data_IF_890643040219
#
_entry.id   IF_890643040219
#
_cell.length_a   1.000
_cell.length_b   1.000
_cell.length_c   1.000
_cell.angle_alpha   90.00
_cell.angle_beta   90.00
_cell.angle_gamma   90.00
#
_symmetry.space_group_name_H-M   'P 1'
#
loop_
_entity.id
_entity.type
_entity.pdbx_description
1 polymer ?
#
# COMPACT_ATOMS: atom_id res chain seq x y z
N UNK A 1 8.04 8.57 8.31
CA UNK A 1 8.35 8.78 9.41
C UNK A 1 8.19 7.80 10.15
N UNK A 2 8.33 6.84 10.18
CA UNK A 2 7.96 5.50 11.21
C UNK A 2 9.26 5.04 12.21
N UNK A 3 10.77 5.61 11.53
CA UNK A 3 12.03 5.10 12.40
C UNK A 3 11.95 6.38 13.12
N UNK A 4 11.74 7.37 12.73
CA UNK A 4 12.39 8.39 13.94
C UNK A 4 11.09 9.31 15.12
N UNK A 5 9.71 8.09 14.90
CA UNK A 5 8.88 8.28 16.19
C UNK A 5 9.32 7.48 17.07
N UNK A 6 10.14 5.98 17.02
CA UNK A 6 10.11 5.14 17.99
C UNK A 6 11.80 4.55 18.64
N UNK A 7 12.69 5.84 18.11
CA UNK A 7 13.93 5.55 18.76
C UNK A 7 14.83 3.86 18.20
N UNK A 8 14.36 3.24 17.58
CA UNK A 8 15.09 2.53 16.96
C UNK A 8 15.49 2.44 15.57
N UNK A 9 17.30 1.96 15.75
CA UNK A 9 18.28 2.31 14.18
C UNK A 9 17.85 1.19 13.66
N UNK A 10 17.07 0.64 13.54
CA UNK A 10 16.69 -0.15 12.08
C UNK A 10 15.41 -0.90 12.26
N UNK A 11 15.05 -0.58 10.63
CA UNK A 11 13.73 -1.51 9.89
C UNK A 11 14.14 -2.78 10.12
N UNK A 12 13.48 -4.41 11.28
CA UNK A 12 14.01 -4.86 11.09
C UNK A 12 13.46 -6.06 9.66
N UNK A 13 12.87 -5.53 8.50
CA UNK A 13 12.66 -5.45 7.15
C UNK A 13 12.70 -4.70 6.32
N UNK A 14 14.14 -3.75 5.94
CA UNK A 14 13.77 -2.39 4.99
C UNK A 14 13.71 -2.82 3.28
N UNK A 15 14.12 -4.15 3.23
CA UNK A 15 13.48 -4.52 1.56
C UNK A 15 12.05 -4.76 1.43
N UNK A 16 11.42 -4.99 2.74
CA UNK A 16 9.47 -5.62 2.86
C UNK A 16 9.07 -4.23 2.60
N UNK A 17 9.81 -3.13 3.22
CA UNK A 17 8.82 -2.09 3.51
C UNK A 17 9.27 -1.19 1.89
N UNK A 18 10.24 -1.33 0.74
CA UNK A 18 10.26 -1.29 -0.32
C UNK A 18 8.96 -1.99 -0.95
N UNK A 19 8.54 -3.72 -1.45
CA UNK A 19 7.63 -3.79 -1.57
C UNK A 19 6.30 -3.41 -1.25
N UNK A 20 5.89 -3.29 -0.01
CA UNK A 20 5.16 -2.50 0.45
C UNK A 20 4.36 -1.33 -0.19
N UNK A 21 5.78 -0.16 -0.65
CA UNK A 21 5.77 1.27 -0.90
C UNK A 21 5.29 1.07 -2.47
N UNK A 22 5.76 0.22 -3.16
CA UNK A 22 5.81 0.08 -4.79
C UNK A 22 4.45 -0.37 -4.98
N UNK A 23 3.59 -1.57 -4.17
CA UNK A 23 2.37 -1.96 -4.07
C UNK A 23 1.53 -1.11 -3.73
N UNK A 24 1.52 0.08 -3.20
CA UNK A 24 0.41 1.63 -2.49
C UNK A 24 0.06 1.93 -4.30
N UNK A 25 1.35 2.53 -5.08
CA UNK A 25 0.23 2.96 -6.17
C UNK A 25 -0.20 2.15 -7.33
N UNK A 26 0.46 0.98 -7.46
CA UNK A 26 -0.22 -0.47 -8.12
C UNK A 26 -1.66 -0.45 -7.60
N UNK A 27 -2.13 -0.71 -6.14
CA UNK A 27 -3.60 -0.89 -5.95
C UNK A 27 -4.46 0.13 -5.95
N UNK A 28 -3.89 1.69 -6.07
CA UNK A 28 -5.08 3.01 -6.28
C UNK A 28 -5.07 2.62 -7.31
N UNK A 29 -4.58 2.30 -8.47
CA UNK A 29 -4.35 1.89 -9.61
C UNK A 29 -5.84 0.57 -9.80
N UNK A 30 -5.39 -0.36 -9.26
CA UNK A 30 -6.81 -1.32 -9.36
C UNK A 30 -8.00 -1.13 -8.82
N UNK A 31 -7.90 0.03 -7.95
CA UNK A 31 -8.95 0.11 -6.88
C UNK A 31 -9.88 1.00 -8.03
N UNK A 32 -9.16 1.71 -8.55
CA UNK A 32 -9.94 3.21 -9.50
C UNK A 32 -10.57 2.22 -10.81
N UNK A 33 -9.61 1.05 -11.31
CA UNK A 33 -10.26 0.52 -12.31
C UNK A 33 -11.50 -0.97 -11.76
N UNK A 34 -11.58 -1.07 -11.04
CA UNK A 34 -12.59 -1.76 -10.13
C UNK A 34 -14.00 -1.14 -10.32
N UNK A 35 -13.37 0.51 -10.00
CA UNK A 35 -14.44 1.06 -9.51
C UNK A 35 -15.28 1.77 -11.38
N UNK A 36 -14.31 1.34 -12.03
CA UNK A 36 -14.92 1.76 -13.19
C UNK A 36 -15.71 0.57 -14.70
N UNK A 37 -14.95 -0.53 -13.68
CA UNK A 37 -15.59 -1.73 -14.58
C UNK A 37 -16.79 -2.28 -13.61
N UNK A 38 -18.36 -1.77 -14.82
CA UNK A 38 -19.13 -2.48 -14.33
C UNK A 38 -20.32 -2.53 -13.53
N UNK A 39 -19.77 -2.77 -11.92
CA UNK A 39 -20.14 -2.48 -10.73
C UNK A 39 -19.58 -2.61 -9.85
N UNK A 40 -19.21 -0.96 -9.65
CA UNK A 40 -17.87 -0.93 -8.48
C UNK A 40 -17.81 -1.22 -7.16
N UNK A 41 -16.84 -2.63 -6.82
CA UNK A 41 -16.62 -3.60 -6.20
C UNK A 41 -18.47 -4.03 -5.39
N UNK A 42 -19.37 -4.61 -5.89
CA UNK A 42 -20.07 -4.71 -5.60
C UNK A 42 -20.47 -5.11 -4.19
N UNK A 43 -20.42 -5.01 -3.13
CA UNK A 43 -20.61 -5.40 -1.57
C UNK A 43 -21.88 -5.38 -1.68
N UNK A 44 -22.82 -6.26 -2.54
CA UNK A 44 -24.31 -6.70 -2.14
C UNK A 44 -24.39 -7.72 -1.31
#
# INVERSE_FOLDING_TARGET
MLPLMLGAPDMSFPRLNNLSFWLLPTAMFLILDACFVDMGCGTS
#
